data_IF_388693089355
#
_entry.id   IF_388693089355
#
_cell.length_a   1.000
_cell.length_b   1.000
_cell.length_c   1.000
_cell.angle_alpha   90.00
_cell.angle_beta   90.00
_cell.angle_gamma   90.00
#
_symmetry.space_group_name_H-M   'P 1'
#
loop_
_entity.id
_entity.type
_entity.pdbx_description
1 polymer ?
#
# COMPACT_ATOMS: atom_id res chain seq x y z
N UNK A 1 0.17 1.32 4.16
CA UNK A 1 1.25 0.72 5.61
C UNK A 1 0.84 0.61 6.48
N UNK A 2 -0.05 1.21 7.35
CA UNK A 2 -0.24 1.55 8.56
C UNK A 2 -0.80 0.40 8.60
N UNK A 3 -2.31 -0.52 8.54
CA UNK A 3 -2.72 -1.24 8.39
C UNK A 3 -2.17 -2.87 8.74
N UNK A 4 -1.07 -2.57 7.53
CA UNK A 4 0.17 -3.91 7.50
C UNK A 4 1.21 -4.21 8.63
N UNK A 5 1.52 -2.61 9.24
CA UNK A 5 2.44 -2.28 10.69
C UNK A 5 1.54 -3.18 11.52
N UNK A 6 0.00 -2.77 11.83
CA UNK A 6 -1.09 -3.31 12.76
C UNK A 6 -1.13 -4.98 12.61
N UNK A 7 -0.77 -5.42 11.34
CA UNK A 7 -1.44 -6.90 11.38
C UNK A 7 -2.97 -7.13 10.89
N UNK A 8 -3.49 -5.93 10.46
CA UNK A 8 -5.06 -5.63 10.78
C UNK A 8 -5.31 -6.33 9.19
N UNK A 9 -5.57 -7.87 9.25
CA UNK A 9 -6.24 -8.53 7.99
C UNK A 9 -7.18 -7.22 6.64
N UNK A 10 -6.72 -7.41 5.38
CA UNK A 10 -7.38 -6.96 4.63
C UNK A 10 -7.48 -7.59 3.38
N UNK A 11 -8.06 -6.36 2.36
CA UNK A 11 -8.52 -6.66 0.90
C UNK A 11 -7.76 -5.79 -0.15
N UNK A 12 -6.65 -5.35 -0.46
CA UNK A 12 -6.30 -4.19 -1.37
C UNK A 12 -7.53 -4.41 -2.78
N UNK A 13 -8.09 -3.53 -2.78
CA UNK A 13 -8.65 -3.04 -4.14
C UNK A 13 -8.61 -2.02 -4.86
N UNK A 14 -8.23 -2.44 -6.23
CA UNK A 14 -7.88 -0.70 -7.00
C UNK A 14 -8.71 -0.91 -8.28
N UNK A 15 -10.33 0.01 -7.93
CA UNK A 15 -10.94 -0.05 -9.09
C UNK A 15 -10.43 1.03 -9.92
N UNK A 16 -10.13 0.38 -11.40
CA UNK A 16 -10.02 1.47 -12.22
C UNK A 16 -10.85 2.37 -12.99
N UNK A 17 -12.03 1.68 -12.93
CA UNK A 17 -13.07 2.47 -13.29
C UNK A 17 -13.69 4.26 -12.48
N UNK A 18 -12.71 4.42 -11.79
CA UNK A 18 -13.22 5.23 -10.78
C UNK A 18 -11.65 6.37 -10.70
N UNK A 19 -11.14 6.07 -11.80
CA UNK A 19 -9.67 6.71 -11.83
C UNK A 19 -9.68 7.91 -12.02
N UNK A 20 -11.19 8.46 -12.16
CA UNK A 20 -11.42 10.22 -12.13
C UNK A 20 -11.48 10.97 -10.33
N UNK A 21 -11.19 9.67 -9.79
CA UNK A 21 -10.94 10.38 -7.35
C UNK A 21 -9.75 10.48 -8.19
N UNK A 22 -8.77 10.67 -8.42
CA UNK A 22 -7.40 11.14 -8.37
C UNK A 22 -7.87 12.47 -9.09
N UNK A 23 -8.78 13.17 -9.33
CA UNK A 23 -8.86 14.44 -9.76
C UNK A 23 -9.19 15.12 -8.07
N UNK A 24 -9.50 14.37 -6.99
CA UNK A 24 -9.75 15.05 -5.75
C UNK A 24 -8.27 14.89 -5.02
N UNK A 25 -7.23 15.09 -5.60
CA UNK A 25 -5.95 14.76 -4.58
C UNK A 25 -5.15 16.31 -5.15
N UNK A 26 -5.70 17.04 -4.46
CA UNK A 26 -4.77 18.61 -4.11
C UNK A 26 -3.77 18.46 -4.15
N UNK A 27 -3.45 19.00 -5.64
CA UNK A 27 -1.72 19.02 -5.74
C UNK A 27 -1.41 18.64 -7.36
N UNK A 28 -0.17 19.04 -8.27
CA UNK A 28 -0.13 18.94 -9.22
C UNK A 28 -0.67 17.64 -9.85
N UNK A 29 -0.73 16.63 -9.24
CA UNK A 29 -1.34 15.43 -10.12
C UNK A 29 -2.79 15.48 -10.15
N UNK A 30 -3.66 16.49 -9.83
CA UNK A 30 -4.39 16.79 -10.23
C UNK A 30 -4.94 17.58 -11.67
N UNK A 31 -3.47 18.25 -12.00
CA UNK A 31 -3.62 19.49 -13.63
C UNK A 31 -3.60 18.38 -14.22
N UNK A 32 -2.62 16.99 -14.15
CA UNK A 32 -1.96 16.13 -14.91
C UNK A 32 -3.43 15.01 -15.16
N UNK A 33 -4.06 15.27 -14.42
CA UNK A 33 -5.56 14.45 -15.07
C UNK A 33 -6.55 14.70 -16.16
N UNK A 34 -6.07 15.92 -16.58
CA UNK A 34 -6.85 17.01 -17.39
C UNK A 34 -6.44 16.20 -18.86
N UNK A 35 -5.24 15.75 -18.95
CA UNK A 35 -4.61 15.83 -20.08
C UNK A 35 -5.40 14.45 -20.90
N UNK A 36 -5.63 14.71 -21.81
CA UNK A 36 -6.43 13.30 -22.72
C UNK A 36 -5.27 12.36 -23.48
N UNK A 37 -5.92 11.15 -22.83
CA UNK A 37 -4.73 10.40 -22.93
C UNK A 37 -3.57 10.12 -21.76
N UNK A 38 -3.58 10.96 -20.84
CA UNK A 38 -3.10 10.27 -19.25
C UNK A 38 -3.62 9.11 -18.40
N UNK A 39 -4.71 8.32 -19.11
CA UNK A 39 -5.50 7.68 -17.91
C UNK A 39 -4.68 5.99 -19.09
N UNK A 40 -4.45 6.52 -20.40
CA UNK A 40 -3.39 5.25 -21.08
C UNK A 40 -2.52 5.25 -20.64
N UNK A 41 -1.69 6.38 -20.23
CA UNK A 41 -0.68 6.64 -19.92
C UNK A 41 0.26 5.75 -18.05
N UNK A 42 -1.62 6.28 -17.50
CA UNK A 42 -1.07 5.49 -15.83
C UNK A 42 -1.19 4.25 -16.03
N UNK A 43 -2.28 3.61 -16.51
CA UNK A 43 -2.99 2.22 -16.94
C UNK A 43 -1.66 1.41 -17.55
N UNK A 44 -0.65 2.31 -18.17
CA UNK A 44 0.62 1.57 -18.54
C UNK A 44 2.05 1.52 -17.65
N UNK A 45 1.90 2.90 -16.92
CA UNK A 45 2.69 2.86 -15.47
C UNK A 45 2.59 1.85 -14.89
N UNK A 46 1.04 1.39 -14.07
CA UNK A 46 0.47 0.63 -13.33
C UNK A 46 0.87 -0.43 -13.32
N UNK A 47 0.92 -1.10 -15.05
CA UNK A 47 1.30 -2.02 -15.69
C UNK A 47 2.87 -2.82 -15.60
N UNK A 48 3.28 -1.58 -16.06
CA UNK A 48 4.78 -1.49 -15.70
C UNK A 48 5.83 -1.94 -14.42
N UNK A 49 4.56 -1.39 -13.93
CA UNK A 49 5.17 -0.69 -11.99
C UNK A 49 4.69 -2.46 -10.96
N UNK A 50 3.73 -2.58 -11.47
CA UNK A 50 3.07 -4.58 -11.12
C UNK A 50 4.12 -5.27 -12.29
N UNK A 51 4.53 -5.35 -13.23
CA UNK A 51 5.75 -6.04 -13.74
C UNK A 51 6.87 -6.11 -12.94
N UNK A 52 7.69 -5.03 -12.78
CA UNK A 52 8.43 -4.63 -12.28
C UNK A 52 8.39 -5.48 -10.53
N UNK A 53 7.66 -5.37 -9.95
CA UNK A 53 7.02 -5.84 -8.50
C UNK A 53 6.33 -7.48 -8.21
N UNK A 54 6.88 -7.84 -9.17
CA UNK A 54 6.77 -9.54 -9.33
C UNK A 54 4.97 -9.73 -9.65
N UNK A 55 4.48 -8.51 -10.09
CA UNK A 55 2.97 -8.59 -10.18
C UNK A 55 1.54 -7.94 -9.04
N UNK A 56 2.98 -7.47 -8.05
CA UNK A 56 2.25 -7.14 -7.20
C UNK A 56 1.97 -5.71 -6.76
N UNK A 57 1.00 -4.91 -6.59
CA UNK A 57 0.54 -4.14 -5.72
C UNK A 57 0.77 -3.26 -4.83
N UNK A 58 -0.29 -4.63 -3.98
CA UNK A 58 -0.02 -4.17 -2.53
C UNK A 58 1.92 -4.19 -1.75
N UNK A 59 1.65 -3.34 -0.96
CA UNK A 59 2.58 -3.53 -0.53
C UNK A 59 3.40 -4.22 0.42
N UNK A 60 2.42 -5.28 1.46
CA UNK A 60 2.62 -6.71 2.21
C UNK A 60 3.33 -7.63 1.10
N UNK A 61 2.33 -7.72 0.04
CA UNK A 61 3.18 -8.45 -1.23
C UNK A 61 4.43 -8.46 -1.63
N UNK A 62 4.32 -6.86 -1.82
CA UNK A 62 6.05 -7.01 -2.78
C UNK A 62 6.78 -6.68 -1.82
N UNK A 63 6.99 -6.66 -0.30
CA UNK A 63 8.00 -6.84 0.62
C UNK A 63 7.61 -8.39 0.59
N UNK A 64 7.16 -9.11 0.89
CA UNK A 64 6.98 -10.73 0.95
C UNK A 64 7.52 -11.54 -0.03
N UNK A 65 7.39 -10.82 -1.49
CA UNK A 65 7.90 -11.43 -2.86
C UNK A 65 6.38 -12.59 -3.05
N UNK A 66 5.73 -12.86 -2.55
CA UNK A 66 4.53 -13.69 -2.79
C UNK A 66 3.15 -12.82 -2.28
N UNK A 67 2.12 -13.48 -2.61
CA UNK A 67 0.93 -13.33 -2.09
C UNK A 67 0.35 -13.50 -0.71
N UNK A 68 0.26 -12.17 0.03
CA UNK A 68 0.32 -12.28 1.26
C UNK A 68 -1.56 -11.41 1.83
N UNK A 69 -1.35 -10.71 0.74
CA UNK A 69 -3.16 -10.04 0.85
C UNK A 69 -3.65 -10.54 -0.54
N UNK A 70 -4.93 -10.75 -0.53
CA UNK A 70 -5.51 -10.50 -2.05
C UNK A 70 -5.78 -9.39 -2.98
N UNK A 71 -5.63 -9.13 -3.60
CA UNK A 71 -5.26 -7.91 -4.90
C UNK A 71 -6.35 -8.08 -5.96
N UNK A 72 -6.82 -7.25 -5.85
CA UNK A 72 -8.16 -6.85 -6.83
C UNK A 72 -8.01 -5.86 -7.48
N UNK A 73 -7.62 -5.74 -9.13
CA UNK A 73 -7.51 -4.51 -9.93
C UNK A 73 -8.74 -4.68 -10.96
N UNK A 74 -8.98 -3.36 -11.71
CA UNK A 74 -9.80 -3.55 -12.56
C UNK A 74 -10.86 -3.06 -12.24
N UNK A 75 -12.33 -3.05 -13.03
CA UNK A 75 -13.31 -3.32 -12.65
C UNK A 75 -14.21 -3.96 -11.24
N UNK A 76 -14.44 -2.87 -10.50
CA UNK A 76 -14.56 -3.56 -9.07
C UNK A 76 -16.27 -3.16 -9.20
N UNK A 77 -17.31 -3.95 -8.90
CA UNK A 77 -18.30 -3.50 -8.33
C UNK A 77 -18.90 -4.20 -7.18
N UNK A 78 -19.70 -3.20 -6.23
CA UNK A 78 -19.95 -3.41 -5.26
C UNK A 78 -20.75 -4.62 -4.40
N UNK A 79 -20.88 -4.98 -5.49
CA UNK A 79 -21.28 -6.43 -4.62
C UNK A 79 -20.15 -7.58 -4.89
N UNK A 80 -19.09 -7.49 -6.00
CA UNK A 80 -17.82 -8.09 -5.72
C UNK A 80 -17.01 -7.80 -4.40
N UNK A 81 -17.11 -6.63 -3.98
CA UNK A 81 -16.70 -6.48 -2.75
C UNK A 81 -17.13 -6.71 -1.91
N UNK A 82 -18.79 -7.00 -1.29
CA UNK A 82 -19.86 -7.64 -0.46
C UNK A 82 -19.31 -8.81 -0.47
N UNK A 83 -18.96 -9.56 -1.56
CA UNK A 83 -19.02 -11.11 -1.35
C UNK A 83 -18.02 -11.27 -1.32
N UNK A 84 -16.56 -10.73 -1.66
CA UNK A 84 -15.24 -11.40 -1.16
C UNK A 84 -15.00 -10.68 0.47
N UNK A 85 -15.83 -9.73 1.07
CA UNK A 85 -15.63 -9.12 2.36
C UNK A 85 -16.06 -10.59 3.21
N UNK A 86 -17.57 -10.96 2.46
CA UNK A 86 -18.35 -11.58 3.75
C UNK A 86 -17.39 -12.97 3.45
N UNK A 87 -16.82 -13.73 2.54
CA UNK A 87 -15.98 -14.77 2.47
C UNK A 87 -14.77 -14.92 3.27
N UNK A 88 -14.67 -13.85 3.34
CA UNK A 88 -13.31 -13.35 4.34
C UNK A 88 -13.59 -13.18 5.45
N UNK A 89 -14.92 -12.42 6.46
CA UNK A 89 -15.39 -12.81 7.45
C UNK A 89 -15.63 -13.98 7.84
N UNK A 90 -16.21 -14.74 7.22
CA UNK A 90 -16.79 -16.31 7.62
C UNK A 90 -15.00 -16.92 7.71
N UNK A 91 -14.40 -16.86 7.17
CA UNK A 91 -12.98 -17.99 8.01
C UNK A 91 -12.41 -17.41 8.55
N UNK A 92 -12.51 -17.48 9.84
CA UNK A 92 -11.31 -16.86 10.64
C UNK A 92 -9.97 -17.09 10.59
N UNK A 93 -9.58 -18.66 9.95
CA UNK A 93 -8.34 -19.34 10.25
C UNK A 93 -7.56 -18.28 8.94
N UNK A 94 -8.53 -18.38 7.49
CA UNK A 94 -8.03 -17.25 6.79
C UNK A 94 -7.64 -15.93 7.38
N UNK A 95 -8.44 -15.57 8.43
CA UNK A 95 -7.90 -13.87 8.98
C UNK A 95 -6.67 -14.20 10.03
N UNK A 96 -6.93 -15.05 10.74
CA UNK A 96 -5.40 -15.23 11.22
C UNK A 96 -4.26 -15.82 10.28
N UNK A 97 -4.38 -16.59 9.67
CA UNK A 97 -2.90 -16.68 8.71
C UNK A 97 -2.43 -15.58 8.32
N UNK A 98 -3.38 -14.88 7.50
CA UNK A 98 -3.17 -13.41 7.18
C UNK A 98 -2.85 -12.56 8.28
N UNK A 99 -3.07 -12.50 9.28
CA UNK A 99 -2.47 -11.53 10.07
C UNK A 99 -0.90 -11.93 10.69
N UNK A 100 -0.95 -13.53 10.76
CA UNK A 100 0.46 -13.76 11.05
C UNK A 100 1.75 -13.81 10.29
N UNK A 101 1.11 -14.04 8.96
CA UNK A 101 1.52 -13.64 7.77
C UNK A 101 2.16 -11.74 7.57
N UNK A 102 1.29 -10.93 7.93
CA UNK A 102 1.61 -9.85 8.15
C UNK A 102 2.43 -9.73 9.58
N UNK A 103 2.31 -9.69 10.53
CA UNK A 103 2.91 -9.70 11.58
C UNK A 103 4.35 -10.17 11.19
N UNK A 104 4.40 -11.02 10.61
CA UNK A 104 5.63 -11.78 10.25
C UNK A 104 6.99 -10.69 9.06
N UNK A 105 6.20 -10.16 8.60
CA UNK A 105 6.46 -8.67 7.77
C UNK A 105 7.14 -7.79 8.59
N UNK A 106 6.56 -7.38 9.43
CA UNK A 106 6.33 -6.04 10.51
C UNK A 106 8.02 -6.47 11.08
N UNK A 107 8.75 -5.06 10.70
CA UNK A 107 10.03 -5.00 11.02
C UNK A 107 9.99 -5.03 12.46
N UNK A 108 11.38 -4.93 12.77
CA UNK A 108 10.87 -4.61 14.94
C UNK A 108 11.19 -3.28 15.12
N UNK A 109 10.39 -3.35 15.99
CA UNK A 109 10.31 -1.91 16.47
C UNK A 109 11.08 -1.10 16.68
N UNK A 110 10.71 0.49 16.70
CA UNK A 110 11.85 1.47 17.20
C UNK A 110 12.46 2.10 16.01
N UNK A 111 12.19 1.46 14.64
CA UNK A 111 12.67 2.22 13.84
C UNK A 111 12.97 3.51 13.40
N UNK A 112 12.18 4.46 14.43
CA UNK A 112 11.95 5.75 14.41
C UNK A 112 12.56 6.36 15.67
N UNK A 113 13.18 5.61 16.87
CA UNK A 113 13.98 5.49 17.63
C UNK A 113 15.85 5.70 17.28
N UNK A 114 16.39 4.52 16.21
CA UNK A 114 17.26 3.88 15.81
C UNK A 114 17.67 5.47 15.13
N UNK A 115 16.66 5.71 14.12
CA UNK A 115 16.94 7.16 13.32
C UNK A 115 16.73 8.02 13.81
N UNK A 116 16.17 8.88 14.99
CA UNK A 116 16.47 9.91 15.65
C UNK A 116 18.04 9.95 16.38
N UNK A 117 18.23 8.34 16.75
CA UNK A 117 20.03 8.47 17.10
C UNK A 117 20.71 8.37 16.50
N UNK A 118 20.57 7.72 15.10
CA UNK A 118 21.51 8.22 13.93
C UNK A 118 21.54 9.63 13.66
N UNK A 119 20.59 10.55 13.20
CA UNK A 119 20.41 11.78 13.49
C UNK A 119 20.96 12.60 14.19
N UNK A 120 20.97 12.46 15.50
CA UNK A 120 21.59 13.00 16.68
C UNK A 120 23.26 12.74 16.36
N UNK A 121 23.63 11.82 16.44
CA UNK A 121 24.82 11.48 16.18
C UNK A 121 25.33 11.75 15.14
N UNK A 122 25.14 12.29 13.75
CA UNK A 122 24.89 12.79 12.36
C UNK A 122 24.93 14.89 12.72
N UNK A 123 24.72 15.42 13.82
CA UNK A 123 24.64 16.63 14.20
C UNK A 123 25.36 17.01 14.83
N UNK A 124 26.26 18.06 14.31
CA UNK A 124 27.09 18.65 15.12
C UNK A 124 27.26 18.67 16.47
N UNK A 125 28.57 18.29 17.53
CA UNK A 125 28.17 18.74 18.89
C UNK A 125 28.50 19.65 19.44
N UNK A 126 28.48 20.78 18.53
CA UNK A 126 28.83 22.64 18.75
C UNK A 126 27.24 23.34 18.56
N UNK A 127 26.42 23.66 19.60
CA UNK A 127 26.26 24.90 19.63
C UNK A 127 26.97 25.45 20.67
N UNK A 128 27.74 26.80 20.49
CA UNK A 128 28.02 27.65 21.73
C UNK A 128 27.09 27.43 22.00
N UNK A 129 27.76 27.53 23.26
CA UNK A 129 26.90 27.93 24.60
C UNK A 129 26.90 29.86 24.52
N UNK A 130 25.91 30.78 24.42
CA UNK A 130 25.37 31.78 24.80
C UNK A 130 25.44 31.89 26.32
#
# INVERSE_FOLDING_TARGET
AELGALAVPMIVMVPTQHLDMMRAWDGGFGLLARIPGLRRLLGALLTFWRLRNNGFVAWPNITAGRGVVPERIGEITPQQIATEAIEWLSSPERLEGQRDDLQALRGEPGAVMALAAEVRDLLPRTLPSA
#
